data_IF_872119895242
#
_entry.id   IF_872119895242
#
_cell.length_a   1.000
_cell.length_b   1.000
_cell.length_c   1.000
_cell.angle_alpha   90.00
_cell.angle_beta   90.00
_cell.angle_gamma   90.00
#
_symmetry.space_group_name_H-M   'P 1'
#
loop_
_entity.id
_entity.type
_entity.pdbx_description
1 polymer ?
#
# COMPACT_ATOMS: atom_id res chain seq x y z
N UNK A 1 9.57 14.19 -6.37
CA UNK A 1 9.52 13.43 -6.33
C UNK A 1 8.31 12.51 -5.58
N UNK A 2 8.38 13.16 -4.40
CA UNK A 2 7.29 13.31 -3.28
C UNK A 2 5.54 12.91 -3.90
N UNK A 3 5.46 14.05 -4.91
CA UNK A 3 4.39 13.89 -5.30
C UNK A 3 4.19 12.43 -6.08
N UNK A 4 4.93 12.06 -7.11
CA UNK A 4 4.88 11.25 -7.51
C UNK A 4 4.52 9.71 -6.94
N UNK A 5 5.05 9.94 -5.41
CA UNK A 5 5.26 8.53 -4.37
C UNK A 5 3.67 8.63 -3.90
N UNK A 6 3.28 9.85 -3.64
CA UNK A 6 1.90 9.98 -3.01
C UNK A 6 1.03 9.16 -3.90
N UNK A 7 1.72 10.15 -5.10
CA UNK A 7 0.48 9.67 -6.14
C UNK A 7 -0.31 8.20 -6.61
N UNK A 8 1.09 7.22 -6.38
CA UNK A 8 1.22 5.98 -6.32
C UNK A 8 0.77 5.21 -5.18
N UNK A 9 1.34 5.66 -4.19
CA UNK A 9 0.41 5.42 -3.09
C UNK A 9 -0.95 5.42 -3.40
N UNK A 10 -1.44 6.61 -3.27
CA UNK A 10 -2.89 6.82 -3.36
C UNK A 10 -4.10 5.87 -4.38
N UNK A 11 -3.40 5.81 -5.55
CA UNK A 11 -3.67 4.97 -6.59
C UNK A 11 -3.81 3.44 -5.80
N UNK A 12 -2.90 3.37 -5.59
CA UNK A 12 -2.76 1.56 -5.10
C UNK A 12 -3.63 1.22 -4.03
N UNK A 13 -3.79 2.22 -3.09
CA UNK A 13 -4.95 2.42 -2.05
C UNK A 13 -6.17 1.96 -2.59
N UNK A 14 -7.20 3.25 -2.98
CA UNK A 14 -8.14 2.95 -4.52
C UNK A 14 -7.91 1.90 -4.89
N UNK A 15 -7.31 1.35 -5.29
CA UNK A 15 -7.17 0.09 -6.29
C UNK A 15 -7.58 -1.30 -5.22
N UNK A 16 -6.98 -1.42 -4.02
CA UNK A 16 -6.77 -2.33 -2.87
C UNK A 16 -7.98 -2.21 -2.75
N UNK A 17 -9.16 -1.15 -2.31
CA UNK A 17 -10.42 -0.98 -2.00
C UNK A 17 -11.40 -1.47 -2.99
N UNK A 18 -10.96 -2.04 -4.26
CA UNK A 18 -11.69 -2.41 -5.15
C UNK A 18 -11.49 -3.98 -5.40
N UNK A 19 -10.45 -3.92 -5.49
CA UNK A 19 -9.75 -5.48 -5.11
C UNK A 19 -10.71 -5.97 -4.06
N UNK A 20 -10.73 -5.19 -2.84
CA UNK A 20 -11.01 -5.97 -1.82
C UNK A 20 -12.82 -6.10 -1.75
N UNK A 21 -13.25 -5.55 -2.57
CA UNK A 21 -14.58 -5.55 -3.29
C UNK A 21 -14.94 -6.62 -3.53
N UNK A 22 -14.03 -7.01 -5.03
CA UNK A 22 -14.45 -7.63 -5.63
C UNK A 22 -13.70 -9.25 -5.20
N UNK A 23 -13.23 -9.77 -4.23
CA UNK A 23 -12.79 -10.66 -3.43
C UNK A 23 -13.37 -11.29 -2.11
N UNK A 24 -14.48 -9.89 -2.03
CA UNK A 24 -15.15 -10.42 -0.95
C UNK A 24 -16.61 -10.32 -1.44
N UNK A 25 -17.29 -10.23 -3.06
CA UNK A 25 -18.63 -9.72 -2.82
C UNK A 25 -18.56 -10.78 -4.68
N UNK A 26 -17.24 -10.46 -5.46
CA UNK A 26 -17.51 -11.10 -6.57
C UNK A 26 -16.21 -12.30 -6.65
N UNK A 27 -16.33 -13.22 -6.08
CA UNK A 27 -15.29 -14.07 -5.80
C UNK A 27 -16.07 -15.24 -6.60
N UNK A 28 -14.85 -15.88 -7.77
CA UNK A 28 -15.60 -16.95 -8.27
C UNK A 28 -15.64 -18.03 -7.91
N UNK A 29 -14.58 -18.43 -6.81
CA UNK A 29 -13.86 -19.45 -5.95
C UNK A 29 -14.91 -19.55 -5.17
N UNK A 30 -15.51 -18.41 -4.27
CA UNK A 30 -16.70 -19.22 -3.14
C UNK A 30 -17.51 -17.83 -3.05
N UNK A 31 -18.56 -18.30 -1.78
CA UNK A 31 -19.45 -17.24 -1.90
C UNK A 31 -19.61 -16.28 -0.80
N UNK A 32 -20.10 -15.40 -0.57
CA UNK A 32 -19.36 -14.62 0.11
C UNK A 32 -20.24 -14.98 1.81
N UNK A 33 -18.84 -15.08 2.55
CA UNK A 33 -19.00 -15.20 3.51
C UNK A 33 -18.19 -14.35 4.24
N UNK A 34 -19.05 -13.88 5.76
CA UNK A 34 -18.54 -12.89 6.64
C UNK A 34 -17.39 -12.90 7.14
N UNK A 35 -16.49 -14.43 7.75
CA UNK A 35 -15.67 -14.20 7.90
C UNK A 35 -14.21 -14.04 6.65
N UNK A 36 -14.48 -14.55 6.00
CA UNK A 36 -13.85 -14.00 4.62
C UNK A 36 -13.80 -12.68 4.39
N UNK A 37 -14.76 -12.09 4.53
CA UNK A 37 -15.13 -10.33 4.07
C UNK A 37 -14.08 -9.38 4.94
N UNK A 38 -14.22 -10.32 6.50
CA UNK A 38 -13.85 -9.71 7.91
C UNK A 38 -12.11 -10.01 7.55
N UNK A 39 -11.26 -11.46 7.36
CA UNK A 39 -10.33 -11.07 7.04
C UNK A 39 -9.95 -10.83 5.92
N UNK A 40 -10.66 -9.96 4.96
CA UNK A 40 -9.71 -9.32 3.59
C UNK A 40 -9.88 -7.72 3.99
N UNK A 41 -10.94 -7.62 5.12
CA UNK A 41 -10.95 -6.09 5.42
C UNK A 41 -9.62 -5.78 6.11
N UNK A 42 -8.99 -7.00 7.17
CA UNK A 42 -8.13 -6.75 7.85
C UNK A 42 -6.61 -6.50 7.26
N UNK A 43 -6.50 -7.35 5.68
CA UNK A 43 -5.75 -7.43 5.62
C UNK A 43 -5.66 -6.70 3.85
N UNK A 44 -6.78 -6.22 3.22
CA UNK A 44 -6.55 -5.09 2.44
C UNK A 44 -6.67 -3.59 2.76
N UNK A 45 -8.11 -3.47 3.61
CA UNK A 45 -8.34 -2.09 3.74
C UNK A 45 -7.97 -1.32 4.90
N UNK A 46 -7.25 -2.15 6.01
CA UNK A 46 -6.42 -1.62 6.93
C UNK A 46 -5.13 -1.04 6.11
N UNK A 47 -4.32 -1.85 5.65
CA UNK A 47 -2.88 -0.89 4.78
C UNK A 47 -3.69 0.02 3.92
N UNK A 48 -4.27 0.32 3.38
CA UNK A 48 -4.94 1.48 2.41
C UNK A 48 -5.57 2.43 3.10
N UNK A 49 -6.12 2.48 4.18
CA UNK A 49 -6.73 3.21 5.47
C UNK A 49 -4.67 3.81 5.74
N UNK A 50 -3.78 2.84 5.94
CA UNK A 50 -2.40 3.32 6.79
C UNK A 50 -1.71 4.38 5.39
N UNK A 51 -1.90 4.00 4.23
CA UNK A 51 -1.51 4.83 3.17
C UNK A 51 -2.04 6.26 3.44
N UNK A 52 -2.96 6.05 3.12
CA UNK A 52 -3.86 7.46 3.51
C UNK A 52 -3.62 8.16 4.10
N UNK A 53 -3.85 7.70 5.13
CA UNK A 53 -2.73 8.40 6.44
C UNK A 53 -1.60 8.86 6.38
N UNK A 54 -0.71 7.87 5.99
CA UNK A 54 0.34 8.33 6.15
C UNK A 54 1.27 9.38 5.04
N UNK A 55 0.12 9.39 4.03
CA UNK A 55 -0.21 11.00 3.25
C UNK A 55 0.06 12.13 4.19
N UNK A 56 -1.25 11.93 4.66
CA UNK A 56 -1.29 13.15 6.00
C UNK A 56 -0.27 13.93 6.82
N UNK A 57 -0.12 12.87 7.84
CA UNK A 57 0.94 12.77 8.87
C UNK A 57 2.59 12.64 8.36
N UNK A 58 2.62 12.44 7.24
CA UNK A 58 4.12 12.34 6.57
C UNK A 58 5.32 11.40 6.88
N UNK A 59 4.65 10.26 7.95
CA UNK A 59 5.79 9.17 8.30
C UNK A 59 5.71 8.00 7.46
N UNK A 60 6.84 7.95 6.37
CA UNK A 60 7.22 7.24 5.74
C UNK A 60 6.89 5.70 5.84
N UNK A 61 6.98 5.96 7.28
CA UNK A 61 6.75 4.71 8.19
C UNK A 61 5.43 3.46 7.88
N UNK A 62 4.62 4.09 7.53
CA UNK A 62 2.82 4.17 7.11
C UNK A 62 3.09 3.20 6.01
N UNK A 63 3.46 3.91 5.33
CA UNK A 63 3.36 3.38 3.51
C UNK A 63 4.15 1.98 3.76
N UNK A 64 4.94 1.57 4.65
CA UNK A 64 6.32 0.65 4.68
C UNK A 64 5.38 -0.38 5.52
N UNK A 65 4.99 0.39 6.38
CA UNK A 65 3.71 -1.30 7.23
C UNK A 65 2.69 -1.48 5.97
N UNK A 66 2.36 -0.03 5.32
CA UNK A 66 0.94 -1.41 4.00
C UNK A 66 1.44 -2.08 3.34
N UNK A 67 2.53 -1.93 2.91
CA UNK A 67 3.33 -2.96 2.13
C UNK A 67 3.59 -3.71 2.81
N UNK A 68 4.47 -4.01 4.25
CA UNK A 68 4.96 -5.41 4.69
C UNK A 68 3.46 -6.36 5.00
N UNK A 69 2.25 -5.66 5.38
CA UNK A 69 0.80 -6.01 6.08
C UNK A 69 0.49 -6.71 4.81
N UNK A 70 0.61 -5.79 2.69
CA UNK A 70 0.07 -6.70 1.89
C UNK A 70 0.66 -7.31 1.39
N UNK A 71 1.78 -7.58 1.49
CA UNK A 71 2.89 -8.87 0.92
C UNK A 71 2.33 -10.05 1.25
N UNK A 72 1.77 -11.01 2.47
CA UNK A 72 1.71 -11.93 2.57
C UNK A 72 0.45 -12.45 1.18
N UNK A 73 -0.37 -11.61 1.30
CA UNK A 73 -1.91 -11.69 0.38
C UNK A 73 -1.41 -11.49 -0.60
N UNK A 74 -0.66 -10.48 -1.21
CA UNK A 74 0.07 -10.26 -3.01
C UNK A 74 0.76 -11.16 -2.92
N UNK A 75 1.58 -12.31 -2.10
CA UNK A 75 2.41 -13.12 -2.91
C UNK A 75 1.81 -14.45 -2.74
N UNK A 76 0.29 -14.68 -2.01
CA UNK A 76 -0.47 -15.42 -2.08
C UNK A 76 -1.29 -15.36 -3.76
N UNK A 77 -2.06 -13.97 -3.77
CA UNK A 77 -2.93 -14.20 -4.74
C UNK A 77 -1.86 -13.93 -6.31
N UNK A 78 -0.25 -13.42 -6.36
CA UNK A 78 0.40 -14.12 -7.79
C UNK A 78 0.42 -14.89 -8.29
N UNK A 79 0.25 -16.40 -6.94
CA UNK A 79 -0.18 -17.67 -7.50
C UNK A 79 -1.29 -18.20 -7.50
N UNK A 80 -2.62 -17.07 -7.47
CA UNK A 80 -3.85 -17.56 -7.83
C UNK A 80 -3.56 -17.45 -9.62
N UNK A 81 -5.07 -17.43 -10.27
CA UNK A 81 -5.79 -17.31 -11.15
C UNK A 81 -6.33 -15.94 -12.22
N UNK A 82 -6.24 -15.88 -13.20
CA UNK A 82 -7.15 -14.27 -13.44
C UNK A 82 -6.68 -13.36 -13.19
N UNK A 83 -7.80 -12.07 -12.69
CA UNK A 83 -7.48 -10.87 -12.30
C UNK A 83 -7.38 -10.62 -10.70
N UNK A 84 -7.31 -11.73 -10.12
CA UNK A 84 -6.97 -12.06 -8.32
C UNK A 84 -5.22 -11.57 -8.42
N UNK A 85 -4.54 -11.90 -9.50
CA UNK A 85 -3.02 -11.88 -9.72
C UNK A 85 -2.93 -10.45 -10.03
N UNK A 86 -3.97 -9.48 -10.14
CA UNK A 86 -3.26 -7.88 -10.24
C UNK A 86 -3.31 -7.37 -9.02
N UNK A 87 -3.85 -7.93 -7.90
CA UNK A 87 -3.69 -7.57 -6.80
C UNK A 87 -2.40 -7.33 -6.20
N UNK A 88 -1.50 -8.45 -6.35
CA UNK A 88 -0.02 -8.35 -6.09
C UNK A 88 0.55 -6.71 -7.20
N UNK A 89 0.24 -6.28 -8.39
CA UNK A 89 0.86 -5.19 -8.36
C UNK A 89 0.11 -4.35 -7.58
N UNK A 90 -0.36 -4.04 -6.61
CA UNK A 90 -0.52 -3.10 -5.35
C UNK A 90 -0.14 -3.04 -4.61
N UNK A 91 0.14 -4.21 -4.13
CA UNK A 91 1.48 -4.45 -3.02
C UNK A 91 2.81 -3.80 -3.89
N UNK A 92 3.19 -4.22 -5.08
CA UNK A 92 4.36 -3.74 -5.68
C UNK A 92 4.08 -2.17 -5.86
N UNK A 93 3.11 -1.23 -5.96
CA UNK A 93 2.72 -0.05 -5.79
C UNK A 93 3.24 0.50 -4.59
N UNK A 94 2.71 0.42 -3.46
CA UNK A 94 3.11 0.52 -2.00
C UNK A 94 4.81 0.58 -1.74
N UNK A 95 5.03 -0.28 -2.31
CA UNK A 95 6.56 -0.43 -2.24
C UNK A 95 7.18 0.93 -3.19
N UNK A 96 6.92 0.73 -4.07
CA UNK A 96 7.28 1.69 -5.20
C UNK A 96 7.29 2.92 -4.63
N UNK A 97 6.14 3.88 -4.02
CA UNK A 97 5.74 4.70 -3.26
C UNK A 97 6.54 5.09 -2.39
N UNK A 98 6.55 4.12 -1.26
CA UNK A 98 7.73 4.07 -0.39
C UNK A 98 9.19 4.59 -0.54
N UNK A 99 9.57 3.82 -1.84
CA UNK A 99 10.94 4.25 -2.28
C UNK A 99 10.79 5.92 -2.68
N UNK A 100 10.27 5.90 -3.24
CA UNK A 100 10.03 7.37 -4.09
C UNK A 100 9.98 8.27 -3.15
N UNK A 101 9.27 7.82 -1.68
CA UNK A 101 9.24 8.82 -0.58
C UNK A 101 10.78 8.93 0.50
N UNK A 102 11.12 7.67 0.64
CA UNK A 102 12.48 7.58 0.65
C UNK A 102 13.57 8.64 -0.18
N UNK A 103 14.00 8.25 -1.50
CA UNK A 103 14.55 8.91 -2.33
C UNK A 103 14.64 10.22 -1.90
N UNK A 104 13.37 10.83 -1.92
CA UNK A 104 13.42 12.43 -2.21
C UNK A 104 13.62 13.04 -0.48
N UNK A 105 13.16 12.59 0.11
CA UNK A 105 13.94 12.81 1.83
C UNK A 105 15.26 12.84 2.04
N UNK A 106 15.95 12.04 1.29
CA UNK A 106 17.54 11.99 1.23
C UNK A 106 18.15 13.22 0.48
N UNK A 107 17.17 13.41 -0.71
CA UNK A 107 17.40 14.35 -1.47
C UNK A 107 17.84 15.54 -0.65
N UNK A 108 16.42 15.90 -0.27
CA UNK A 108 16.21 17.41 0.81
C UNK A 108 17.51 17.20 1.35
N UNK A 109 17.95 16.40 2.27
CA UNK A 109 19.32 16.15 3.33
C UNK A 109 20.25 16.68 2.91
N UNK A 110 20.64 15.98 1.64
CA UNK A 110 21.46 16.31 0.83
C UNK A 110 21.89 17.52 0.44
N UNK A 111 20.52 18.39 0.02
CA UNK A 111 20.65 19.99 -0.90
C UNK A 111 20.60 21.34 0.81
N UNK A 112 20.43 20.82 1.79
CA UNK A 112 20.57 21.32 3.28
C UNK A 112 21.45 20.61 4.05
N UNK A 113 22.82 20.24 3.95
CA UNK A 113 23.56 19.89 5.10
C UNK A 113 23.76 20.54 5.85
N UNK A 114 23.02 21.33 6.23
CA UNK A 114 23.48 22.48 7.77
C UNK A 114 22.33 23.03 8.33
N UNK A 115 21.73 22.29 9.52
CA UNK A 115 20.76 22.59 10.75
C UNK A 115 20.62 21.65 11.26
N UNK A 116 21.40 20.75 11.39
CA UNK A 116 21.30 19.81 12.38
C UNK A 116 22.51 19.78 13.91
N UNK A 117 23.00 20.94 14.01
CA UNK A 117 23.83 20.93 14.63
C UNK A 117 23.85 22.44 15.34
N UNK A 118 22.87 23.47 15.77
CA UNK A 118 22.60 24.49 16.91
C UNK A 118 21.83 23.47 17.62
N UNK A 119 22.12 23.54 19.09
CA UNK A 119 21.68 22.96 20.08
C UNK A 119 20.26 22.27 20.49
#
# INVERSE_FOLDING_TARGET
>A
MEMAGSIIGIASAVATLVFWGIFSFDNPYQAPNSEVVGNLFVAAVIPAAFVVIGQFLKPKWFVFVAFLSSLPIGVYFLLSSGIIRCFSLVSVGYFISFLFIIINENREKSFHPIKSNIK
#
